data_IF_231942887787
#
_entry.id   IF_231942887787
#
_cell.length_a   1.000
_cell.length_b   1.000
_cell.length_c   1.000
_cell.angle_alpha   90.00
_cell.angle_beta   90.00
_cell.angle_gamma   90.00
#
_symmetry.space_group_name_H-M   'P 1'
#
loop_
_entity.id
_entity.type
_entity.pdbx_description
1 polymer ?
#
# COMPACT_ATOMS: atom_id res chain seq x y z
N UNK A 1 -10.72 -4.76 -34.46
CA UNK A 1 -11.18 -4.61 -33.07
C UNK A 1 -10.60 -5.52 -32.30
N UNK A 2 -9.23 -5.67 -32.04
CA UNK A 2 -8.89 -6.88 -31.11
C UNK A 2 -8.97 -6.60 -29.51
N UNK A 3 -10.32 -6.68 -28.85
CA UNK A 3 -10.06 -6.39 -27.63
C UNK A 3 -9.23 -6.36 -26.71
N UNK A 4 -8.48 -5.32 -25.94
CA UNK A 4 -7.41 -6.12 -24.99
C UNK A 4 -8.55 -6.15 -23.55
N UNK A 5 -8.99 -7.32 -23.62
CA UNK A 5 -9.53 -8.10 -22.42
C UNK A 5 -8.20 -8.57 -21.38
N UNK A 6 -8.20 -7.76 -20.38
CA UNK A 6 -7.13 -8.22 -19.22
C UNK A 6 -7.81 -9.46 -18.95
N UNK A 7 -6.67 -10.56 -19.17
CA UNK A 7 -7.40 -11.99 -18.63
C UNK A 7 -7.40 -12.25 -17.18
N UNK A 8 -8.13 -12.92 -16.26
CA UNK A 8 -7.98 -13.37 -14.78
C UNK A 8 -6.40 -13.62 -14.70
N UNK A 9 -6.30 -13.20 -12.72
CA UNK A 9 -7.35 -12.95 -12.10
C UNK A 9 -7.35 -11.45 -12.10
N UNK A 10 -8.29 -10.91 -12.07
CA UNK A 10 -8.13 -9.31 -11.37
C UNK A 10 -8.00 -9.62 -9.80
N UNK A 11 -7.26 -8.48 -9.65
CA UNK A 11 -7.05 -8.13 -7.97
C UNK A 11 -7.41 -6.71 -7.87
N UNK A 12 -7.96 -6.59 -6.72
CA UNK A 12 -8.78 -5.47 -6.40
C UNK A 12 -7.86 -5.13 -4.96
N UNK A 13 -6.75 -3.68 -5.92
CA UNK A 13 -5.88 -2.87 -5.50
C UNK A 13 -6.80 -1.80 -4.28
N UNK A 14 -6.84 -1.28 -3.72
CA UNK A 14 -7.63 -0.07 -2.50
C UNK A 14 -6.50 1.13 -3.67
N UNK A 15 -7.47 2.22 -4.10
CA UNK A 15 -6.45 3.27 -4.46
C UNK A 15 -6.49 4.36 -3.06
N UNK A 16 -4.79 4.22 -2.66
CA UNK A 16 -4.12 4.69 -1.43
C UNK A 16 -3.83 6.25 -1.68
N UNK A 17 -3.24 6.72 -2.94
CA UNK A 17 -2.73 8.10 -3.32
C UNK A 17 -3.87 9.13 -2.63
N UNK A 18 -3.96 10.13 -2.43
CA UNK A 18 -4.54 10.94 -1.40
C UNK A 18 -5.07 10.53 0.27
N UNK A 19 -4.76 9.90 0.79
CA UNK A 19 -5.18 8.80 2.13
C UNK A 19 -4.28 9.86 3.18
N UNK A 20 -4.78 9.91 4.14
CA UNK A 20 -4.03 10.93 5.21
C UNK A 20 -2.77 10.25 5.30
N UNK A 21 -1.86 11.02 5.71
CA UNK A 21 -0.37 10.68 5.57
C UNK A 21 -0.15 9.81 7.38
N UNK A 22 -1.13 10.05 8.23
CA UNK A 22 -1.29 9.39 9.50
C UNK A 22 -1.72 7.85 9.07
N UNK A 23 -3.00 7.96 8.45
CA UNK A 23 -3.61 6.56 8.19
C UNK A 23 -2.49 5.48 7.51
N UNK A 24 -1.82 6.26 6.63
CA UNK A 24 -0.74 5.62 5.78
C UNK A 24 0.32 4.57 6.88
N UNK A 25 1.09 5.73 7.38
CA UNK A 25 2.20 5.60 8.59
C UNK A 25 1.52 4.15 9.73
N UNK A 26 0.66 4.59 9.83
CA UNK A 26 -0.69 3.30 10.88
C UNK A 26 -0.95 1.82 10.33
N UNK A 27 -1.20 2.14 9.22
CA UNK A 27 -1.17 1.04 8.22
C UNK A 27 -0.23 0.30 7.95
N UNK A 28 0.68 1.02 7.26
CA UNK A 28 1.91 0.20 7.01
C UNK A 28 2.74 -0.55 8.34
N UNK A 29 2.90 0.45 9.37
CA UNK A 29 3.34 -0.22 10.39
C UNK A 29 3.08 -1.28 11.38
N UNK A 30 1.12 -1.29 11.07
CA UNK A 30 0.44 -2.53 11.10
C UNK A 30 0.85 -3.59 10.68
N UNK A 31 0.92 -3.53 9.13
CA UNK A 31 1.42 -4.47 8.46
C UNK A 31 2.82 -5.03 8.54
N UNK A 32 4.07 -4.29 9.25
CA UNK A 32 5.21 -4.20 9.46
C UNK A 32 5.09 -5.01 10.69
N UNK A 33 4.59 -4.86 11.50
CA UNK A 33 3.71 -5.80 13.16
C UNK A 33 3.24 -7.10 13.10
N UNK A 34 2.50 -7.18 11.73
CA UNK A 34 1.56 -8.71 11.63
C UNK A 34 0.51 -7.85 12.07
N UNK A 35 -0.07 -6.85 13.16
CA UNK A 35 -1.44 -6.52 13.31
C UNK A 35 -2.00 -6.52 12.76
N UNK A 36 -2.01 -5.81 10.93
CA UNK A 36 -2.97 -5.91 10.11
C UNK A 36 -2.47 -7.03 9.34
N UNK A 37 -3.57 -7.71 9.05
CA UNK A 37 -3.24 -8.98 8.02
C UNK A 37 -3.27 -8.93 6.74
N UNK A 38 -2.53 -9.20 5.61
CA UNK A 38 -2.09 -9.31 4.44
C UNK A 38 -0.76 -10.21 3.99
N UNK A 39 -0.98 -11.00 3.39
CA UNK A 39 0.52 -11.44 3.30
C UNK A 39 1.08 -10.52 2.49
N UNK A 40 1.32 -10.14 1.27
CA UNK A 40 1.64 -9.34 -0.03
C UNK A 40 2.10 -8.38 1.03
N UNK A 41 1.10 -7.48 1.46
CA UNK A 41 1.78 -6.13 2.48
C UNK A 41 2.41 -6.31 3.26
N UNK A 42 2.44 -7.23 4.26
CA UNK A 42 3.33 -7.49 5.43
C UNK A 42 4.77 -8.76 4.50
N UNK A 43 4.81 -8.61 3.62
CA UNK A 43 6.26 -9.23 3.44
C UNK A 43 6.81 -8.02 2.32
N UNK A 44 6.04 -6.83 1.91
CA UNK A 44 6.49 -5.41 1.27
C UNK A 44 7.10 -4.79 3.18
N UNK A 45 6.09 -4.30 3.79
CA UNK A 45 6.59 -3.37 4.91
C UNK A 45 7.58 -3.81 5.92
N UNK A 46 7.72 -5.71 5.89
CA UNK A 46 8.48 -6.21 6.39
C UNK A 46 10.34 -5.55 6.37
N UNK A 47 10.10 -4.88 4.65
CA UNK A 47 11.90 -4.51 4.35
C UNK A 47 11.54 -3.09 4.83
N UNK A 48 10.82 -2.09 5.05
CA UNK A 48 10.60 -0.69 4.90
C UNK A 48 11.17 -0.46 6.33
N UNK A 49 12.42 0.27 6.46
CA UNK A 49 12.53 1.16 7.82
C UNK A 49 11.46 2.11 8.45
N UNK A 50 11.67 2.75 9.61
CA UNK A 50 10.57 3.49 9.70
C UNK A 50 10.66 4.90 9.09
N UNK A 51 12.13 5.49 8.48
CA UNK A 51 12.38 6.43 7.97
C UNK A 51 10.91 6.25 6.09
N UNK A 52 11.25 5.37 5.68
CA UNK A 52 10.71 4.42 4.38
C UNK A 52 9.16 4.82 4.55
N UNK A 53 8.63 4.22 5.86
CA UNK A 53 6.80 4.31 5.94
C UNK A 53 6.66 5.78 6.19
N UNK A 54 7.59 6.82 6.40
CA UNK A 54 7.17 8.38 6.50
C UNK A 54 7.14 8.73 5.87
N UNK A 55 8.35 8.58 4.41
CA UNK A 55 8.50 9.45 2.94
C UNK A 55 7.55 8.60 2.60
N UNK A 56 7.03 7.44 2.22
CA UNK A 56 6.33 6.93 1.30
C UNK A 56 5.06 7.61 1.85
N UNK A 57 4.56 7.49 3.14
CA UNK A 57 3.36 8.01 3.51
C UNK A 57 2.81 9.91 3.38
N UNK A 58 3.59 10.27 3.18
CA UNK A 58 4.42 11.97 3.19
C UNK A 58 3.87 11.93 1.52
N UNK A 59 4.81 11.33 1.08
CA UNK A 59 4.40 11.00 -0.89
C UNK A 59 3.09 11.06 -0.82
N UNK A 60 2.59 9.49 -0.91
CA UNK A 60 1.24 9.31 -1.22
C UNK A 60 -0.14 10.21 -0.87
N UNK A 61 0.24 11.08 0.43
CA UNK A 61 -1.13 11.61 0.77
C UNK A 61 -1.02 12.71 0.01
N UNK A 62 0.43 13.29 -1.06
CA UNK A 62 -0.14 14.50 -2.35
C UNK A 62 -0.26 13.95 -2.89
N UNK A 63 -1.40 12.72 -3.26
CA UNK A 63 -1.30 12.19 -4.84
C UNK A 63 -2.84 12.80 -4.65
N UNK A 64 -3.48 12.74 -6.29
CA UNK A 64 -4.74 13.24 -5.71
C UNK A 64 -5.20 12.17 -7.27
#
# INVERSE_FOLDING_TARGET
>A
MTGYKNAYPSYRVPKIGGQSSQYLTQALTEYRQGKRKHPTMQAQAQSFSEQDIADISAFLSTLK
#
